data_IF_941317481323
#
_entry.id   IF_941317481323
#
_cell.length_a   1.000
_cell.length_b   1.000
_cell.length_c   1.000
_cell.angle_alpha   90.00
_cell.angle_beta   90.00
_cell.angle_gamma   90.00
#
_symmetry.space_group_name_H-M   'P 1'
#
loop_
_entity.id
_entity.type
_entity.pdbx_description
1 polymer ?
#
# COMPACT_ATOMS: atom_id res chain seq x y z
N UNK A 1 -9.09 9.09 -23.60
CA UNK A 1 -9.17 8.39 -22.06
C UNK A 1 -8.76 8.94 -20.82
N UNK A 2 -9.37 8.85 -19.98
CA UNK A 2 -9.33 9.47 -18.69
C UNK A 2 -8.91 8.93 -18.25
N UNK A 3 -7.14 8.97 -17.53
CA UNK A 3 -6.27 7.43 -17.05
C UNK A 3 -7.48 7.58 -15.48
N UNK A 4 -7.74 6.35 -15.22
CA UNK A 4 -9.05 6.08 -14.06
C UNK A 4 -8.08 5.43 -13.18
N UNK A 5 -7.49 6.59 -12.39
CA UNK A 5 -6.25 6.95 -10.83
C UNK A 5 -7.47 5.49 -10.64
N UNK A 6 -6.54 4.80 -9.55
CA UNK A 6 -6.72 3.27 -8.59
C UNK A 6 -6.26 3.89 -7.26
N UNK A 7 -6.48 3.39 -6.43
CA UNK A 7 -6.27 3.69 -5.14
C UNK A 7 -6.59 2.21 -3.93
N UNK A 8 -5.83 2.28 -3.71
CA UNK A 8 -6.09 1.00 -2.50
C UNK A 8 -5.56 1.82 -0.89
N UNK A 9 -6.54 2.23 -0.06
CA UNK A 9 -6.81 2.18 1.07
C UNK A 9 -6.12 1.57 2.28
N UNK A 10 -5.17 1.54 2.71
CA UNK A 10 -4.58 0.90 4.02
C UNK A 10 -4.36 0.87 5.26
N UNK A 11 -4.91 0.68 5.68
CA UNK A 11 -5.04 1.09 7.66
C UNK A 11 -3.93 -0.31 8.94
N UNK A 12 -3.30 1.13 9.34
CA UNK A 12 -1.97 0.74 10.21
C UNK A 12 -2.63 0.87 11.79
N UNK A 13 -2.26 -0.57 12.20
CA UNK A 13 -2.68 -0.12 13.84
C UNK A 13 -1.81 0.73 14.82
N UNK A 14 -0.65 0.86 14.05
CA UNK A 14 0.44 1.54 14.85
C UNK A 14 2.21 1.48 13.71
N UNK A 15 2.41 2.60 15.23
CA UNK A 15 3.95 2.52 13.66
C UNK A 15 4.46 1.61 13.68
N UNK A 16 4.45 0.08 13.94
CA UNK A 16 5.88 -0.74 13.14
C UNK A 16 4.77 -1.33 12.11
N UNK A 17 3.56 -1.19 12.12
CA UNK A 17 2.84 -1.49 11.28
C UNK A 17 3.29 -0.53 9.96
N UNK A 18 3.31 0.84 10.26
CA UNK A 18 3.76 1.69 9.54
C UNK A 18 5.03 1.81 8.51
N UNK A 19 5.81 1.07 9.38
CA UNK A 19 7.58 0.78 9.28
C UNK A 19 7.52 -0.01 8.02
N UNK A 20 6.75 -1.55 8.60
CA UNK A 20 6.41 -2.73 7.59
C UNK A 20 5.80 -1.98 6.49
N UNK A 21 4.77 -1.06 6.05
CA UNK A 21 4.15 -0.92 4.88
C UNK A 21 5.42 -0.35 4.26
N UNK A 22 6.05 0.71 4.66
CA UNK A 22 7.28 1.81 4.02
C UNK A 22 7.97 1.05 3.54
N UNK A 23 8.67 -0.42 4.17
CA UNK A 23 9.56 -1.27 3.19
C UNK A 23 8.79 -1.83 2.44
N UNK A 24 7.48 -2.74 2.65
CA UNK A 24 6.83 -3.15 1.59
C UNK A 24 6.61 -1.94 0.37
N UNK A 25 6.03 -1.13 0.74
CA UNK A 25 5.83 -0.21 -0.54
C UNK A 25 7.06 0.15 -1.40
N UNK A 26 8.49 0.18 -0.88
CA UNK A 26 9.47 0.44 -1.56
C UNK A 26 10.31 -0.88 -2.27
N UNK A 27 9.81 -1.93 -1.49
CA UNK A 27 9.82 -3.45 -2.32
C UNK A 27 9.06 -3.11 -3.27
N UNK A 28 8.05 -2.91 -3.28
CA UNK A 28 6.86 -3.13 -4.58
C UNK A 28 7.08 -2.80 -5.37
N UNK A 29 7.85 -1.19 -5.61
CA UNK A 29 7.95 -0.16 -6.44
C UNK A 29 8.82 -0.48 -6.72
N UNK A 30 9.62 -1.03 -6.43
CA UNK A 30 11.21 -1.47 -7.05
C UNK A 30 11.28 -2.60 -8.13
N UNK A 31 10.47 -3.94 -7.60
CA UNK A 31 9.87 -4.83 -7.81
C UNK A 31 9.05 -4.52 -9.52
N UNK A 32 8.18 -2.91 -10.03
CA UNK A 32 7.56 -2.82 -10.64
C UNK A 32 8.11 -1.76 -11.30
N UNK A 33 9.63 -1.40 -11.24
CA UNK A 33 9.60 -0.26 -12.32
C UNK A 33 10.29 0.72 -11.84
N UNK A 34 9.83 1.01 -10.51
CA UNK A 34 9.21 2.23 -9.43
C UNK A 34 8.51 3.46 -10.49
N UNK A 35 6.95 2.92 -10.01
CA UNK A 35 5.68 3.32 -10.83
C UNK A 35 5.77 4.59 -10.15
N UNK A 36 4.98 5.48 -10.52
CA UNK A 36 3.95 6.65 -10.37
C UNK A 36 3.33 6.94 -8.90
N UNK A 37 3.48 6.87 -7.87
CA UNK A 37 2.62 7.05 -6.88
C UNK A 37 2.16 7.79 -5.95
N UNK A 38 0.98 8.55 -5.55
CA UNK A 38 0.74 9.30 -4.87
C UNK A 38 0.32 8.55 -3.42
N UNK A 39 1.15 9.19 -1.79
CA UNK A 39 0.48 8.18 -0.67
C UNK A 39 0.25 9.48 -0.04
N UNK A 40 -1.07 9.75 0.51
CA UNK A 40 -1.47 10.36 1.63
C UNK A 40 -1.65 9.66 3.00
N UNK A 41 -1.21 10.51 3.64
CA UNK A 41 -0.93 10.09 5.25
C UNK A 41 -1.85 10.86 5.83
N UNK A 42 -3.00 10.13 6.41
CA UNK A 42 -3.59 10.55 7.55
C UNK A 42 -3.80 10.15 8.81
N UNK A 43 -3.37 10.95 9.62
CA UNK A 43 -2.91 10.33 10.93
C UNK A 43 -5.27 10.19 11.84
N UNK A 44 -4.75 9.22 11.93
CA UNK A 44 -6.47 8.86 12.69
C UNK A 44 -6.68 8.57 14.18
N UNK A 45 -7.94 8.99 14.99
CA UNK A 45 -7.67 8.87 16.26
C UNK A 45 -6.96 7.76 16.95
N UNK A 46 -7.29 6.13 16.16
CA UNK A 46 -6.90 5.16 16.23
C UNK A 46 -5.79 3.96 15.81
N UNK A 47 -4.95 4.96 15.01
CA UNK A 47 -4.23 4.32 14.14
C UNK A 47 -3.38 5.19 12.82
N UNK A 48 -2.98 4.80 11.74
CA UNK A 48 -2.53 5.99 10.62
C UNK A 48 -3.11 5.08 9.84
N UNK A 49 -4.28 5.81 8.75
CA UNK A 49 -4.47 5.59 7.74
C UNK A 49 -3.63 6.09 6.02
N UNK A 50 -3.34 4.95 5.53
CA UNK A 50 -2.37 5.48 4.36
C UNK A 50 -3.25 5.15 3.18
N UNK A 51 -3.47 6.24 2.15
CA UNK A 51 -4.00 6.07 0.73
C UNK A 51 -3.25 5.65 -0.03
N UNK A 52 -2.69 5.08 -0.85
CA UNK A 52 -1.98 4.92 -2.14
C UNK A 52 -2.62 4.99 -3.24
N UNK A 53 -2.28 6.01 -4.29
CA UNK A 53 -3.01 6.37 -5.78
C UNK A 53 -1.96 6.32 -6.46
N UNK A 54 -2.17 5.21 -7.74
CA UNK A 54 -1.19 4.49 -8.91
C UNK A 54 -2.13 5.15 -9.82
N UNK A 55 -0.92 4.99 -10.54
CA UNK A 55 -1.44 5.32 -12.24
C UNK A 55 -2.08 4.68 -12.76
N UNK A 56 -1.67 3.38 -12.74
CA UNK A 56 -2.63 1.97 -12.81
C UNK A 56 -3.28 1.05 -12.04
N UNK A 57 -4.33 0.68 -12.62
CA UNK A 57 -5.37 0.02 -11.90
C UNK A 57 -4.73 -1.47 -12.05
N UNK A 58 -4.16 -1.76 -13.21
CA UNK A 58 -3.28 -3.13 -12.59
C UNK A 58 -2.54 -3.03 -11.27
N UNK A 59 -1.66 -2.20 -11.49
CA UNK A 59 -0.79 -2.30 -10.37
C UNK A 59 -1.23 -2.06 -9.10
N UNK A 60 -2.55 -0.79 -8.82
CA UNK A 60 -3.14 -1.01 -7.33
C UNK A 60 -3.99 -2.37 -7.32
N UNK A 61 -4.42 -3.11 -8.06
CA UNK A 61 -4.68 -4.22 -7.24
C UNK A 61 -3.50 -5.23 -7.31
N UNK A 62 -2.71 -5.26 -8.46
CA UNK A 62 -1.46 -5.92 -7.74
C UNK A 62 -1.01 -5.90 -6.20
N UNK A 63 -0.80 -4.76 -5.49
CA UNK A 63 -0.36 -3.86 -4.14
C UNK A 63 -1.02 -4.50 -3.61
N UNK A 64 -2.70 -4.38 -3.96
CA UNK A 64 -3.75 -4.73 -2.82
C UNK A 64 -3.30 -6.01 -2.37
N UNK A 65 -3.22 -7.34 -3.70
CA UNK A 65 -3.13 -8.29 -3.27
C UNK A 65 -1.79 -8.82 -2.40
N UNK A 66 -0.82 -8.32 -2.63
CA UNK A 66 0.31 -8.16 -2.32
C UNK A 66 0.45 -8.20 -1.06
N UNK A 67 0.35 -6.86 -0.56
CA UNK A 67 -0.16 -6.45 0.98
C UNK A 67 -1.02 -7.50 1.85
N UNK A 68 -1.74 -7.92 1.54
CA UNK A 68 -2.35 -8.70 1.76
C UNK A 68 -1.84 -10.37 2.13
N UNK A 69 -1.14 -10.96 1.20
CA UNK A 69 -0.68 -11.87 1.40
C UNK A 69 0.21 -11.27 2.36
N UNK A 70 1.36 -10.49 2.22
CA UNK A 70 2.28 -10.65 3.28
C UNK A 70 1.89 -10.52 4.85
N UNK A 71 0.80 -9.62 4.95
CA UNK A 71 -0.49 -9.47 6.08
C UNK A 71 -0.85 -10.84 6.58
N UNK A 72 -1.10 -12.06 5.62
CA UNK A 72 -1.44 -12.87 6.32
C UNK A 72 0.07 -13.89 6.26
N UNK A 73 0.75 -13.93 5.35
CA UNK A 73 2.16 -14.69 5.60
C UNK A 73 2.45 -14.56 7.25
N UNK A 74 1.77 -13.30 8.19
CA UNK A 74 2.17 -13.59 9.63
C UNK A 74 1.95 -14.06 10.76
N UNK A 75 0.51 -15.03 10.06
CA UNK A 75 -0.66 -15.56 10.72
C UNK A 75 -0.43 -17.06 10.43
N UNK A 76 1.31 -17.25 10.20
CA UNK A 76 1.04 -19.31 10.03
C UNK A 76 2.22 -18.81 10.00
N UNK A 77 1.80 -20.07 11.59
CA UNK A 77 3.10 -20.64 12.70
C UNK A 77 4.49 -20.99 12.19
#
# INVERSE_FOLDING_TARGET
MVPTVAETEVRLAGPEEADRFSRFLHGFLSANDFPFVIVHDAPEFLGQRRRVVFEDAHLSRKFASEWLNQRGAVGTA
#
